data_IF_946182844585
#
_entry.id   IF_946182844585
#
_cell.length_a   1.000
_cell.length_b   1.000
_cell.length_c   1.000
_cell.angle_alpha   90.00
_cell.angle_beta   90.00
_cell.angle_gamma   90.00
#
_symmetry.space_group_name_H-M   'P 1'
#
loop_
_entity.id
_entity.type
_entity.pdbx_description
1 polymer ?
#
# COMPACT_ATOMS: atom_id res chain seq x y z
N UNK A 1 9.73 -2.58 22.57
CA UNK A 1 8.74 -3.29 22.85
C UNK A 1 8.33 -2.11 21.90
N UNK A 2 8.30 -2.47 20.61
CA UNK A 2 8.51 -1.76 19.75
C UNK A 2 7.20 -0.53 19.22
N UNK A 3 7.58 0.53 18.75
CA UNK A 3 6.88 1.38 18.54
C UNK A 3 6.72 1.35 16.85
N UNK A 4 5.50 0.40 16.28
CA UNK A 4 5.27 0.20 14.82
C UNK A 4 4.32 1.51 14.33
N UNK A 5 5.32 1.76 12.90
CA UNK A 5 5.03 3.08 12.60
C UNK A 5 3.64 3.49 11.89
N UNK A 6 2.72 2.81 11.80
CA UNK A 6 1.33 2.73 11.76
C UNK A 6 0.35 4.09 11.95
N UNK A 7 0.60 4.53 13.16
CA UNK A 7 0.11 5.32 14.17
C UNK A 7 0.32 6.54 13.54
N UNK A 8 1.69 7.41 13.38
CA UNK A 8 1.77 8.82 12.75
C UNK A 8 1.21 8.73 11.30
N UNK A 9 1.12 8.19 10.56
CA UNK A 9 1.00 8.85 9.33
C UNK A 9 -0.46 7.73 9.35
N UNK A 10 -0.94 7.09 9.65
CA UNK A 10 -2.85 7.08 9.54
C UNK A 10 -3.16 7.82 10.45
N UNK A 11 -3.15 8.54 10.84
CA UNK A 11 -3.66 9.36 11.87
C UNK A 11 -3.39 11.11 10.72
N UNK A 12 -2.55 11.08 10.55
CA UNK A 12 -2.09 12.15 9.56
C UNK A 12 -3.29 12.04 8.39
N UNK A 13 -2.84 10.83 7.99
CA UNK A 13 -4.37 10.31 6.99
C UNK A 13 -5.45 10.84 6.94
N UNK A 14 -5.83 10.14 8.08
CA UNK A 14 -7.46 10.34 8.72
C UNK A 14 -7.60 12.12 8.84
N UNK A 15 -6.75 12.66 9.25
CA UNK A 15 -6.58 14.11 9.22
C UNK A 15 -6.37 15.05 8.47
N UNK A 16 -6.02 14.43 7.36
CA UNK A 16 -5.88 14.77 5.75
C UNK A 16 -6.91 14.68 5.08
N UNK A 17 -7.15 13.31 5.10
CA UNK A 17 -8.55 12.94 4.64
C UNK A 17 -9.91 13.82 4.50
N UNK A 18 -9.93 13.41 6.11
CA UNK A 18 -11.61 13.94 6.63
C UNK A 18 -11.45 14.97 7.59
N UNK A 19 -10.23 15.83 7.61
CA UNK A 19 -9.86 17.26 8.65
C UNK A 19 -10.42 17.30 9.52
N UNK A 20 -10.08 15.98 10.63
CA UNK A 20 -10.76 15.95 12.01
C UNK A 20 -10.23 15.52 12.32
N UNK A 21 -9.15 15.55 13.62
CA UNK A 21 -8.38 14.27 14.65
C UNK A 21 -9.53 13.75 15.47
N UNK A 22 -10.87 14.28 16.20
CA UNK A 22 -11.32 13.19 16.56
C UNK A 22 -12.26 11.94 15.99
N UNK A 23 -12.51 12.25 14.75
CA UNK A 23 -12.71 11.16 13.29
C UNK A 23 -11.72 10.36 13.33
N UNK A 24 -10.19 11.09 12.80
CA UNK A 24 -9.31 10.16 12.96
C UNK A 24 -8.88 8.76 13.87
N UNK A 25 -8.69 8.99 14.79
CA UNK A 25 -8.71 8.29 15.83
C UNK A 25 -9.85 7.44 16.23
N UNK A 26 -11.52 8.10 15.93
CA UNK A 26 -11.73 6.53 15.68
C UNK A 26 -12.16 5.80 14.66
N UNK A 27 -11.66 5.75 13.07
CA UNK A 27 -11.30 5.11 12.47
C UNK A 27 -9.49 4.28 12.78
N UNK A 28 -9.13 5.15 13.01
CA UNK A 28 -7.92 4.25 13.42
C UNK A 28 -8.19 2.87 14.25
N UNK A 29 -9.08 3.21 15.56
CA UNK A 29 -9.37 2.80 16.48
C UNK A 29 -10.27 1.37 16.09
N UNK A 30 -10.47 1.43 14.59
CA UNK A 30 -11.70 0.35 13.68
C UNK A 30 -13.44 0.69 14.33
N UNK A 31 -13.47 2.25 14.87
CA UNK A 31 -15.32 2.09 15.24
C UNK A 31 -16.16 1.90 14.01
N UNK A 32 -16.71 1.14 14.24
CA UNK A 32 -17.99 0.57 12.86
C UNK A 32 -19.03 1.83 12.92
N UNK A 33 -19.63 2.56 14.13
CA UNK A 33 -20.16 3.87 14.18
C UNK A 33 -19.30 4.87 14.25
N UNK A 34 -18.96 5.58 13.04
CA UNK A 34 -18.13 6.82 13.07
C UNK A 34 -19.40 7.60 13.60
N UNK A 35 -19.49 8.69 14.64
CA UNK A 35 -20.04 9.98 14.29
C UNK A 35 -19.47 11.10 13.18
N UNK A 36 -19.70 10.66 11.54
CA UNK A 36 -19.51 11.88 11.00
C UNK A 36 -20.76 11.90 9.85
N UNK A 37 -20.39 12.93 9.08
CA UNK A 37 -21.14 12.90 7.79
C UNK A 37 -21.31 11.89 6.62
N UNK A 38 -22.57 11.90 6.32
CA UNK A 38 -22.28 10.28 4.96
C UNK A 38 -21.11 10.74 3.93
N UNK A 39 -20.32 12.39 3.82
CA UNK A 39 -19.92 12.18 3.31
C UNK A 39 -18.25 11.85 3.43
N UNK A 40 -17.79 12.04 4.99
CA UNK A 40 -17.05 11.48 5.20
C UNK A 40 -17.21 10.08 5.93
N UNK A 41 -17.92 9.21 6.05
CA UNK A 41 -17.85 8.20 6.08
C UNK A 41 -17.80 7.11 4.73
N UNK A 42 -18.51 8.01 4.10
CA UNK A 42 -18.26 7.15 2.24
C UNK A 42 -16.73 7.38 2.08
N UNK A 43 -16.04 8.27 2.39
CA UNK A 43 -14.65 8.68 2.26
C UNK A 43 -13.36 7.39 3.31
N UNK A 44 -14.13 7.68 4.52
CA UNK A 44 -13.65 5.93 5.53
C UNK A 44 -13.46 4.63 4.41
N UNK A 45 -14.75 4.85 4.15
CA UNK A 45 -15.10 3.34 3.78
C UNK A 45 -14.39 3.03 2.62
N UNK A 46 -14.19 4.01 1.47
CA UNK A 46 -13.04 3.61 0.25
C UNK A 46 -12.18 3.78 1.15
N UNK A 47 -11.63 3.99 1.79
CA UNK A 47 -10.01 4.09 2.06
C UNK A 47 -9.57 3.41 2.72
N UNK A 48 -10.69 2.10 3.56
CA UNK A 48 -10.24 1.12 4.18
C UNK A 48 -10.72 0.03 3.52
N UNK A 49 -11.47 -0.42 2.09
CA UNK A 49 -11.25 -0.63 1.03
C UNK A 49 -10.31 -1.20 0.19
N UNK A 50 -9.59 0.16 -0.20
CA UNK A 50 -8.46 0.14 -0.79
C UNK A 50 -7.05 0.02 -0.40
N UNK A 51 -7.13 0.25 0.89
CA UNK A 51 -5.85 -0.10 1.85
C UNK A 51 -5.84 -1.52 2.21
N UNK A 52 -7.10 -2.20 2.49
CA UNK A 52 -6.98 -3.52 3.42
C UNK A 52 -6.95 -5.12 2.08
N UNK A 53 -7.96 -4.62 1.04
CA UNK A 53 -8.38 -5.57 0.39
C UNK A 53 -8.52 -4.53 -1.03
N UNK A 54 -8.01 -3.85 -1.91
CA UNK A 54 -7.78 -3.14 -2.96
C UNK A 54 -8.21 -4.12 -4.42
N UNK A 55 -8.15 -5.45 -4.33
CA UNK A 55 -8.54 -5.98 -5.15
C UNK A 55 -10.45 -6.29 -5.08
N UNK A 56 -11.18 -6.47 -4.11
CA UNK A 56 -12.26 -5.98 -4.15
C UNK A 56 -13.21 -4.47 -4.10
N UNK A 57 -12.27 -3.72 -4.64
CA UNK A 57 -13.05 -2.29 -4.84
C UNK A 57 -13.63 -2.46 -5.93
N UNK A 58 -14.85 -1.64 -6.17
CA UNK A 58 -15.50 -2.22 -7.45
C UNK A 58 -16.61 -0.57 -7.69
N UNK A 59 -17.43 -0.98 -8.45
CA UNK A 59 -18.27 0.37 -9.23
C UNK A 59 -19.12 0.72 -7.93
N UNK A 60 -19.53 -0.05 -7.34
CA UNK A 60 -20.43 0.44 -6.32
C UNK A 60 -20.01 0.94 -4.83
N UNK A 61 -18.81 0.50 -4.72
CA UNK A 61 -17.67 1.76 -4.23
C UNK A 61 -17.38 3.10 -4.40
N UNK A 62 -17.62 3.20 -5.96
CA UNK A 62 -17.44 4.70 -6.76
C UNK A 62 -19.04 5.16 -6.51
N UNK A 63 -19.70 4.02 -6.97
CA UNK A 63 -21.21 4.86 -6.43
C UNK A 63 -21.94 5.09 -5.20
N UNK A 64 -20.99 4.67 -3.96
CA UNK A 64 -21.48 5.34 -2.72
C UNK A 64 -20.79 6.71 -2.75
N UNK A 65 -19.26 7.29 -3.43
CA UNK A 65 -18.66 7.71 -3.15
C UNK A 65 -19.58 9.07 -3.72
N UNK A 66 -20.04 9.23 -5.44
CA UNK A 66 -21.08 9.66 -5.84
C UNK A 66 -21.97 10.34 -5.50
N UNK A 67 -22.89 9.15 -4.42
CA UNK A 67 -24.46 9.67 -4.05
C UNK A 67 -23.68 10.07 -2.77
N UNK A 68 -22.48 10.14 -1.95
CA UNK A 68 -21.92 11.02 -1.08
C UNK A 68 -21.52 12.22 -1.83
N UNK A 69 -21.95 13.02 -2.70
CA UNK A 69 -21.29 14.56 -3.37
C UNK A 69 -19.74 14.68 -3.62
N UNK A 70 -19.27 13.72 -3.83
CA UNK A 70 -18.02 13.23 -4.13
C UNK A 70 -17.90 13.86 -5.79
N UNK A 71 -17.17 14.99 -5.79
CA UNK A 71 -16.94 14.98 -7.83
C UNK A 71 -16.15 13.95 -8.01
N UNK A 72 -16.08 13.55 -9.31
CA UNK A 72 -15.05 12.63 -9.98
C UNK A 72 -13.27 12.86 -9.74
N UNK A 73 -13.06 14.70 -9.71
CA UNK A 73 -11.79 14.81 -9.51
C UNK A 73 -11.65 14.50 -7.65
N UNK A 74 -12.61 14.77 -7.06
CA UNK A 74 -12.72 14.26 -5.80
C UNK A 74 -12.27 12.78 -5.26
N UNK A 75 -12.98 11.91 -5.92
CA UNK A 75 -12.78 10.22 -5.99
C UNK A 75 -11.33 10.27 -6.88
N UNK A 76 -10.68 10.64 -7.41
CA UNK A 76 -9.58 10.31 -8.16
C UNK A 76 -8.53 11.14 -7.04
N UNK A 77 -8.64 12.38 -6.37
CA UNK A 77 -7.76 12.67 -5.49
C UNK A 77 -7.81 11.70 -4.06
N UNK A 78 -8.87 11.16 -4.04
CA UNK A 78 -9.26 10.17 -2.74
C UNK A 78 -8.38 8.95 -2.58
N UNK A 79 -8.41 8.59 -4.49
CA UNK A 79 -7.33 7.38 -4.68
C UNK A 79 -6.06 7.79 -4.72
N UNK A 80 -5.75 8.48 -5.25
CA UNK A 80 -4.41 8.87 -4.84
C UNK A 80 -3.83 9.23 -3.10
N UNK A 81 -4.09 9.91 -2.55
CA UNK A 81 -4.24 10.48 -1.19
C UNK A 81 -3.89 9.00 -0.16
N UNK A 82 -5.38 8.24 -0.83
CA UNK A 82 -5.25 6.54 -0.01
C UNK A 82 -3.80 5.88 -0.35
N UNK A 83 -3.16 5.77 -1.47
CA UNK A 83 -2.50 5.01 -1.90
C UNK A 83 -0.88 5.59 -1.41
N UNK A 84 -1.07 6.77 -1.48
CA UNK A 84 0.18 7.40 -0.95
C UNK A 84 0.49 7.23 0.54
N UNK A 85 -0.95 7.47 1.41
CA UNK A 85 -0.93 6.64 3.03
C UNK A 85 -0.64 5.12 3.11
N UNK A 86 -0.48 4.55 1.82
CA UNK A 86 -0.23 2.91 2.14
C UNK A 86 1.34 2.91 2.26
N UNK A 87 1.77 3.98 1.02
CA UNK A 87 3.06 4.04 0.98
C UNK A 87 3.81 4.23 2.12
N UNK A 88 3.75 5.46 2.56
CA UNK A 88 4.49 6.08 3.53
C UNK A 88 4.53 4.96 4.82
N UNK A 89 2.96 4.52 5.97
CA UNK A 89 3.39 3.22 6.76
C UNK A 89 4.71 2.29 6.12
N UNK A 90 3.99 1.75 5.05
CA UNK A 90 4.99 0.40 4.46
C UNK A 90 6.69 1.12 4.95
N UNK A 91 6.79 2.12 4.44
CA UNK A 91 8.12 2.39 4.10
C UNK A 91 8.52 2.33 5.76
N UNK A 92 8.15 3.23 6.75
CA UNK A 92 8.51 3.25 7.82
C UNK A 92 8.37 2.06 8.53
N UNK A 93 7.15 1.06 7.89
CA UNK A 93 7.15 -0.21 9.12
C UNK A 93 8.24 -1.06 8.59
N UNK A 94 8.87 -1.12 7.56
CA UNK A 94 9.23 -1.64 6.74
C UNK A 94 10.74 -1.51 6.75
N UNK A 95 10.86 -0.66 7.51
CA UNK A 95 12.35 -0.02 7.93
C UNK A 95 12.60 -0.51 9.42
N UNK A 96 11.57 -1.07 10.53
CA UNK A 96 11.42 -0.98 11.28
C UNK A 96 12.17 0.17 12.50
N UNK A 97 12.00 0.80 12.29
CA UNK A 97 12.71 2.29 13.10
C UNK A 97 11.37 2.64 14.19
N UNK A 98 11.93 2.49 15.72
CA UNK A 98 11.30 3.02 16.23
C UNK A 98 11.55 4.03 17.08
N UNK A 99 10.49 5.08 17.29
CA UNK A 99 10.87 6.43 17.44
C UNK A 99 11.21 6.27 19.05
N UNK A 100 11.93 7.24 19.23
CA UNK A 100 12.62 7.37 21.29
C UNK A 100 12.07 8.66 21.65
N UNK A 101 10.37 9.28 21.19
CA UNK A 101 10.48 10.43 21.38
C UNK A 101 9.27 10.43 22.37
N UNK A 102 8.74 11.04 23.06
CA UNK A 102 6.99 11.04 23.65
C UNK A 102 5.96 12.06 22.48
N UNK A 103 5.15 11.09 21.87
CA UNK A 103 4.11 11.91 21.51
C UNK A 103 3.25 12.18 21.75
N UNK A 104 2.28 13.90 21.69
CA UNK A 104 1.16 14.22 22.52
C UNK A 104 -0.15 13.05 22.08
N UNK A 105 -0.19 12.15 20.81
CA UNK A 105 -1.26 11.33 20.65
C UNK A 105 -1.14 10.29 21.47
N UNK A 106 -2.35 9.68 21.49
CA UNK A 106 -2.37 8.37 21.55
C UNK A 106 -1.61 7.70 21.23
N UNK A 107 -1.01 6.39 21.76
CA UNK A 107 -0.42 4.98 21.33
C UNK A 107 -2.07 4.38 20.65
N UNK A 108 -1.82 4.16 19.29
CA UNK A 108 -2.70 3.31 18.53
C UNK A 108 -2.25 1.39 18.73
N UNK A 109 -1.93 0.81 19.86
CA UNK A 109 -1.90 -0.61 19.61
C UNK A 109 -2.41 -1.54 18.59
N UNK A 110 -1.95 -1.74 17.04
CA UNK A 110 -1.94 -2.86 16.30
C UNK A 110 -2.44 -3.71 16.89
N UNK A 111 -2.76 -5.02 16.53
CA UNK A 111 -2.86 -6.03 17.07
C UNK A 111 -1.79 -7.22 16.40
N UNK A 112 -1.15 -7.71 16.82
CA UNK A 112 0.12 -7.96 16.18
C UNK A 112 -0.31 -9.81 15.37
N UNK A 113 -1.15 -10.27 15.97
CA UNK A 113 -2.14 -11.53 15.30
C UNK A 113 -3.23 -10.95 14.85
N UNK A 114 -3.10 -9.90 14.55
CA UNK A 114 -4.24 -9.72 13.43
C UNK A 114 -4.33 -10.34 11.99
N UNK A 115 -4.33 -11.26 10.93
CA UNK A 115 -4.61 -12.00 9.96
C UNK A 115 -5.08 -10.82 8.81
N UNK A 116 -4.28 -11.52 7.62
CA UNK A 116 -4.59 -10.24 6.43
C UNK A 116 -5.84 -10.56 5.88
N UNK A 117 -6.75 -9.79 4.86
CA UNK A 117 -7.79 -10.24 4.87
C UNK A 117 -7.36 -11.45 3.34
N UNK A 118 -8.33 -12.59 3.07
CA UNK A 118 -8.35 -13.45 1.94
C UNK A 118 -8.13 -12.61 0.62
N UNK A 119 -7.15 -12.99 -0.84
CA UNK A 119 -7.11 -12.85 -1.76
C UNK A 119 -8.11 -13.49 -2.59
N UNK A 120 -8.41 -12.94 -3.85
CA UNK A 120 -9.18 -13.59 -4.91
C UNK A 120 -8.46 -14.42 -5.27
N UNK A 121 -9.15 -15.73 -5.33
CA UNK A 121 -8.12 -16.72 -6.26
C UNK A 121 -8.06 -16.21 -7.78
N UNK A 122 -6.62 -16.29 -8.70
CA UNK A 122 -6.17 -15.89 -10.16
C UNK A 122 -7.45 -16.03 -10.87
N UNK A 123 -8.39 -17.08 -11.31
CA UNK A 123 -9.69 -17.32 -11.77
C UNK A 123 -10.69 -15.59 -11.60
N UNK A 124 -10.30 -15.26 -10.72
CA UNK A 124 -11.47 -14.14 -10.20
C UNK A 124 -10.85 -12.19 -10.27
N UNK A 125 -9.85 -12.63 -10.92
CA UNK A 125 -8.92 -10.95 -10.83
C UNK A 125 -9.23 -10.15 -12.22
N UNK A 126 -9.34 -9.13 -11.40
CA UNK A 126 -9.83 -7.92 -12.33
C UNK A 126 -8.97 -7.92 -13.70
N UNK A 127 -9.11 -8.41 -15.15
CA UNK A 127 -7.81 -7.96 -16.19
C UNK A 127 -7.44 -6.78 -16.07
N UNK A 128 -8.50 -5.79 -15.65
CA UNK A 128 -7.98 -4.59 -16.02
C UNK A 128 -7.28 -3.54 -15.23
N UNK A 129 -6.88 -4.65 -14.31
CA UNK A 129 -5.69 -3.72 -13.08
C UNK A 129 -4.41 -4.10 -13.99
N UNK A 130 -3.39 -2.99 -13.78
CA UNK A 130 -2.21 -3.48 -14.65
C UNK A 130 -1.19 -2.06 -13.74
N UNK A 131 -0.93 -2.88 -12.78
CA UNK A 131 0.34 -1.90 -11.98
C UNK A 131 1.90 -1.81 -12.85
N UNK A 132 2.01 -2.03 -13.80
CA UNK A 132 3.60 -2.44 -14.65
C UNK A 132 3.44 -0.92 -15.19
N UNK A 133 2.48 0.02 -15.24
CA UNK A 133 2.61 1.80 -15.55
C UNK A 133 2.45 2.26 -14.93
N UNK A 134 2.59 4.18 -14.68
CA UNK A 134 2.04 4.66 -14.35
C UNK A 134 0.31 4.60 -14.42
N UNK A 135 -0.20 5.10 -13.34
CA UNK A 135 -1.50 5.21 -13.39
C UNK A 135 -1.70 6.55 -13.94
N UNK A 136 -2.95 6.82 -14.96
CA UNK A 136 -3.59 7.71 -15.69
C UNK A 136 -4.71 8.21 -15.18
N UNK A 137 -4.44 9.33 -14.42
CA UNK A 137 -6.04 10.24 -14.23
C UNK A 137 -6.70 11.21 -14.70
N UNK A 138 -8.15 11.17 -15.01
CA UNK A 138 -8.25 11.84 -15.84
C UNK A 138 -8.79 13.08 -15.49
N UNK A 139 -8.74 13.61 -14.35
CA UNK A 139 -8.77 14.87 -13.83
C UNK A 139 -7.76 15.60 -13.08
N UNK A 140 -6.54 14.61 -13.07
CA UNK A 140 -5.71 14.97 -12.77
C UNK A 140 -4.10 14.53 -13.68
N UNK A 141 -4.28 14.70 -14.92
CA UNK A 141 -3.36 14.36 -15.81
C UNK A 141 -1.72 14.17 -15.54
N UNK A 142 -1.77 15.66 -14.65
CA UNK A 142 -0.18 16.12 -14.30
C UNK A 142 0.88 15.00 -13.26
N UNK A 143 -0.14 14.46 -12.75
CA UNK A 143 0.17 13.16 -11.69
C UNK A 143 0.77 12.20 -12.48
N UNK A 144 0.57 11.63 -13.47
CA UNK A 144 1.67 10.73 -14.38
C UNK A 144 3.15 11.66 -14.74
N UNK A 145 3.24 12.33 -14.35
CA UNK A 145 4.57 13.08 -15.30
C UNK A 145 5.40 13.15 -13.78
N UNK A 146 4.49 13.10 -12.45
CA UNK A 146 5.54 13.55 -11.35
C UNK A 146 5.52 11.52 -10.93
N UNK A 147 4.88 11.00 -11.16
CA UNK A 147 5.08 9.39 -11.15
C UNK A 147 5.98 8.88 -11.47
N UNK A 148 6.13 9.34 -13.08
CA UNK A 148 7.61 8.58 -13.88
C UNK A 148 8.47 8.47 -13.22
N UNK A 149 9.02 9.88 -13.16
CA UNK A 149 10.98 9.80 -12.39
C UNK A 149 11.01 8.92 -11.35
N UNK A 150 9.75 8.78 -10.82
CA UNK A 150 9.79 7.34 -9.46
C UNK A 150 9.60 6.38 -9.77
N UNK A 151 9.09 5.72 -11.20
CA UNK A 151 8.38 4.74 -11.83
C UNK A 151 10.09 4.33 -11.84
N UNK A 152 11.11 5.26 -12.76
CA UNK A 152 12.03 4.94 -13.37
C UNK A 152 13.33 4.66 -12.06
N UNK A 153 12.79 5.59 -11.28
CA UNK A 153 14.19 5.37 -10.02
C UNK A 153 13.65 4.21 -9.13
N UNK A 154 12.53 3.74 -9.14
CA UNK A 154 12.53 2.29 -8.73
C UNK A 154 12.58 1.08 -9.53
N UNK A 155 12.49 1.44 -10.36
CA UNK A 155 12.21 0.28 -11.79
C UNK A 155 13.55 -0.09 -12.69
N UNK A 156 13.96 0.89 -12.95
CA UNK A 156 14.91 0.84 -14.20
C UNK A 156 16.30 0.98 -13.61
N UNK A 157 16.86 1.30 -12.63
CA UNK A 157 18.07 1.14 -11.95
C UNK A 157 18.98 -0.21 -11.37
N UNK A 158 20.32 -0.48 -11.70
CA UNK A 158 20.64 -1.68 -11.42
C UNK A 158 21.57 -1.61 -10.33
N UNK A 159 21.69 -0.67 -9.67
CA UNK A 159 22.15 -0.43 -7.83
C UNK A 159 20.69 -0.13 -7.26
N UNK A 160 21.24 0.09 -6.19
CA UNK A 160 21.66 -1.14 -5.19
C UNK A 160 21.29 -2.45 -5.53
N UNK A 161 19.85 -2.62 -5.67
CA UNK A 161 19.61 -3.98 -5.89
C UNK A 161 19.31 -4.02 -7.60
N UNK A 162 20.08 -5.34 -7.98
CA UNK A 162 20.30 -5.96 -9.40
C UNK A 162 18.25 -6.24 -10.06
N UNK A 163 18.01 -5.96 -11.67
CA UNK A 163 17.09 -5.60 -11.95
C UNK A 163 16.05 -7.32 -11.95
N UNK A 164 16.95 -8.13 -11.62
CA UNK A 164 16.46 -9.56 -11.23
C UNK A 164 15.09 -9.55 -9.81
N UNK A 165 16.00 -9.19 -8.74
CA UNK A 165 15.65 -8.68 -7.61
C UNK A 165 14.83 -7.94 -7.54
N UNK A 166 14.39 -6.73 -8.33
CA UNK A 166 13.62 -5.56 -8.34
C UNK A 166 12.63 -6.77 -8.52
N UNK A 167 12.05 -7.33 -10.45
CA UNK A 167 11.12 -8.24 -10.44
C UNK A 167 10.77 -9.23 -9.74
N UNK A 168 11.45 -9.54 -8.61
CA UNK A 168 11.23 -10.64 -7.72
C UNK A 168 10.64 -9.83 -6.69
N UNK A 169 10.95 -8.86 -6.23
CA UNK A 169 9.96 -7.75 -5.41
C UNK A 169 8.54 -7.60 -5.93
N UNK A 170 8.75 -7.34 -6.90
CA UNK A 170 7.57 -6.93 -7.52
C UNK A 170 6.94 -7.54 -7.50
N UNK A 171 7.08 -8.89 -8.75
CA UNK A 171 6.32 -9.84 -9.04
C UNK A 171 5.57 -9.98 -7.38
N UNK A 172 6.21 -10.54 -6.27
CA UNK A 172 5.72 -10.81 -5.06
C UNK A 172 4.24 -9.95 -4.61
N UNK A 173 5.01 -8.66 -4.62
CA UNK A 173 3.69 -7.56 -4.80
C UNK A 173 2.39 -7.86 -5.68
N UNK A 174 2.69 -7.29 -7.05
CA UNK A 174 1.67 -7.79 -7.71
C UNK A 174 0.81 -8.98 -7.59
N UNK A 175 1.32 -10.14 -7.40
CA UNK A 175 0.39 -11.58 -6.74
C UNK A 175 -0.35 -11.30 -5.36
N UNK A 176 0.52 -10.66 -4.75
CA UNK A 176 -0.26 -10.16 -3.21
C UNK A 176 -1.24 -9.38 -3.22
N UNK A 177 -1.46 -8.76 -4.25
CA UNK A 177 -2.80 -7.77 -4.88
C UNK A 177 -3.61 -8.31 -6.06
N UNK A 178 -3.44 -9.18 -6.30
CA UNK A 178 -4.51 -9.72 -7.55
C UNK A 178 -3.73 -8.80 -8.25
N UNK A 179 -2.71 -8.45 -8.83
CA UNK A 179 -2.56 -7.00 -10.15
C UNK A 179 -2.15 -7.90 -11.16
N UNK A 180 -3.47 -8.64 -11.70
CA UNK A 180 -3.59 -9.65 -13.15
C UNK A 180 -2.53 -8.81 -13.94
N UNK A 181 -2.63 -8.43 -14.71
CA UNK A 181 -1.78 -7.76 -16.46
C UNK A 181 -0.18 -7.42 -15.53
N UNK A 182 -0.08 -6.78 -14.74
CA UNK A 182 0.91 -6.59 -14.07
C UNK A 182 1.87 -8.19 -13.98
N UNK A 183 1.48 -9.04 -13.27
CA UNK A 183 2.31 -9.96 -12.97
C UNK A 183 2.18 -10.77 -14.36
N UNK A 184 1.52 -11.07 -15.43
CA UNK A 184 2.25 -11.02 -16.87
C UNK A 184 3.51 -11.09 -17.39
N UNK A 185 4.21 -9.79 -16.90
CA UNK A 185 5.22 -9.06 -17.38
C UNK A 185 6.31 -10.22 -16.48
N UNK A 186 6.40 -10.66 -15.29
CA UNK A 186 7.60 -10.71 -14.30
C UNK A 186 6.74 -12.29 -13.64
N UNK A 187 6.19 -12.81 -14.43
CA UNK A 187 5.47 -14.06 -13.58
C UNK A 187 6.52 -15.25 -13.88
N UNK A 188 7.71 -15.02 -14.79
CA UNK A 188 8.24 -16.40 -14.48
C UNK A 188 9.25 -16.39 -13.53
N UNK A 189 9.63 -14.71 -13.04
CA UNK A 189 10.78 -14.79 -11.52
C UNK A 189 10.29 -15.24 -10.64
N UNK A 190 10.94 -16.33 -9.83
CA UNK A 190 10.18 -17.06 -9.14
C UNK A 190 11.77 -17.27 -7.89
N UNK A 191 11.43 -17.64 -6.72
CA UNK A 191 12.92 -17.42 -5.31
C UNK A 191 13.48 -19.02 -5.76
N UNK A 192 14.43 -18.70 -6.26
CA UNK A 192 15.65 -19.79 -7.04
C UNK A 192 16.78 -20.87 -5.87
N UNK A 193 17.00 -19.79 -4.77
CA UNK A 193 17.27 -20.28 -3.63
C UNK A 193 16.95 -19.83 -2.29
N UNK A 194 17.79 -20.22 -1.11
CA UNK A 194 17.26 -19.56 0.07
C UNK A 194 16.84 -18.20 0.46
N UNK A 195 18.06 -17.38 0.19
CA UNK A 195 17.84 -15.92 0.32
C UNK A 195 16.78 -15.09 -0.70
N UNK A 196 16.66 -15.42 -1.52
CA UNK A 196 15.16 -15.14 -2.20
C UNK A 196 14.07 -16.14 -1.78
N UNK A 197 14.26 -16.72 -1.30
CA UNK A 197 12.79 -16.77 -0.17
C UNK A 197 12.76 -16.65 0.77
N UNK A 198 13.47 -15.62 1.67
CA UNK A 198 13.97 -15.09 2.74
C UNK A 198 13.28 -13.77 2.50
N UNK A 199 13.47 -13.27 1.32
CA UNK A 199 13.31 -12.03 1.09
C UNK A 199 11.56 -12.14 0.10
N UNK A 200 11.07 -13.33 -0.27
CA UNK A 200 9.91 -13.13 -0.45
C UNK A 200 8.82 -13.23 0.56
N UNK A 201 9.58 -13.57 1.23
CA UNK A 201 8.71 -13.77 2.72
C UNK A 201 8.73 -12.39 3.67
N UNK A 202 9.62 -11.32 3.27
CA UNK A 202 9.90 -10.50 3.74
C UNK A 202 8.81 -9.22 3.25
N UNK A 203 8.44 -9.57 1.72
CA UNK A 203 7.93 -9.18 0.74
C UNK A 203 6.26 -9.30 1.13
N UNK A 204 6.39 -10.55 1.43
CA UNK A 204 4.49 -10.86 1.45
C UNK A 204 4.42 -10.40 2.97
N UNK A 205 4.94 -10.30 4.00
CA UNK A 205 4.83 -9.76 5.74
C UNK A 205 4.74 -8.28 4.91
N UNK A 206 5.29 -7.42 4.52
CA UNK A 206 5.30 -6.26 4.42
C UNK A 206 4.12 -5.61 3.56
N UNK A 207 3.90 -6.44 2.79
CA UNK A 207 2.49 -6.42 1.65
C UNK A 207 0.97 -6.66 2.12
N UNK A 208 1.56 -7.87 3.12
CA UNK A 208 -0.42 -8.13 3.91
C UNK A 208 -0.24 -7.73 5.35
N UNK A 209 0.64 -8.05 5.90
CA UNK A 209 0.53 -7.34 7.64
C UNK A 209 1.77 -6.63 7.68
N UNK A 210 1.96 -5.54 7.20
CA UNK A 210 2.90 -4.39 7.59
C UNK A 210 2.62 -4.09 9.12
N UNK A 211 1.76 -4.13 10.15
CA UNK A 211 1.72 -4.46 11.43
C UNK A 211 2.11 -5.10 12.12
N UNK A 212 2.83 -6.46 11.36
CA UNK A 212 3.36 -7.11 12.08
C UNK A 212 5.10 -7.03 11.83
N UNK A 213 5.30 -5.84 11.56
CA UNK A 213 6.75 -6.18 11.00
C UNK A 213 7.70 -5.51 12.79
N UNK A 214 8.96 -6.38 12.26
CA UNK A 214 9.81 -5.74 13.60
C UNK A 214 11.34 -6.09 13.11
N UNK A 215 12.37 -5.53 13.74
CA UNK A 215 13.26 -5.69 13.82
C UNK A 215 14.40 -7.31 13.63
N UNK A 216 13.58 -8.00 13.72
CA UNK A 216 13.66 -9.25 13.61
C UNK A 216 13.88 -9.56 12.09
N UNK A 217 12.50 -8.98 11.05
CA UNK A 217 12.61 -9.27 9.86
C UNK A 217 13.97 -8.80 8.95
N UNK A 218 13.91 -7.33 9.58
CA UNK A 218 15.62 -6.90 9.10
C UNK A 218 16.89 -7.51 9.00
N UNK A 219 16.69 -7.93 10.70
CA UNK A 219 18.46 -8.65 10.29
C UNK A 219 18.07 -10.09 9.96
N UNK A 220 16.98 -10.78 9.25
CA UNK A 220 16.46 -11.40 8.38
C UNK A 220 16.91 -11.22 7.05
N UNK A 221 16.57 -10.32 6.52
CA UNK A 221 17.50 -9.56 5.15
C UNK A 221 19.36 -9.34 5.58
N UNK A 222 19.54 -8.99 6.87
CA UNK A 222 21.20 -8.89 6.49
C UNK A 222 21.85 -10.03 6.83
N UNK A 223 21.11 -11.28 7.39
CA UNK A 223 21.48 -12.56 7.48
C UNK A 223 21.73 -13.58 6.13
N UNK A 224 20.77 -12.48 5.09
CA UNK A 224 20.96 -13.36 4.06
C UNK A 224 21.68 -12.90 2.69
N UNK A 225 22.76 -11.65 3.76
CA UNK A 225 23.31 -10.66 2.94
C UNK A 225 23.29 -9.78 2.41
N UNK A 226 22.09 -8.79 2.37
CA UNK A 226 21.66 -7.55 2.08
C UNK A 226 21.82 -6.58 3.03
N UNK A 227 22.74 -5.92 2.23
CA UNK A 227 23.59 -3.99 3.22
C UNK A 227 21.80 -3.53 3.35
N UNK A 228 21.89 -2.36 3.78
CA UNK A 228 20.99 -2.04 4.64
C UNK A 228 21.09 -0.63 3.16
N UNK A 229 21.57 -0.43 2.41
CA UNK A 229 21.11 0.02 1.38
C UNK A 229 20.27 -0.08 0.41
N UNK A 230 20.28 -1.90 -0.03
CA UNK A 230 19.87 -2.52 -0.73
C UNK A 230 18.45 -3.16 0.26
N UNK A 231 18.45 -3.11 1.21
CA UNK A 231 17.13 -3.64 2.34
C UNK A 231 16.24 -1.93 2.39
N UNK A 232 16.60 -0.66 1.98
CA UNK A 232 15.89 0.47 1.81
C UNK A 232 15.70 0.39 0.52
N UNK A 233 16.13 0.35 -0.49
CA UNK A 233 16.00 0.20 -1.94
C UNK A 233 14.60 -1.00 -2.18
N UNK A 234 14.49 -2.38 -1.11
CA UNK A 234 13.84 -3.09 -1.67
C UNK A 234 12.25 -2.56 -0.88
N UNK A 235 12.45 -2.17 0.71
CA UNK A 235 11.12 -1.71 1.05
C UNK A 235 10.66 -0.31 0.26
N UNK A 236 11.29 0.75 -0.14
CA UNK A 236 10.46 1.65 -1.22
C UNK A 236 10.08 1.28 -2.12
N UNK A 237 10.92 0.35 -2.79
CA UNK A 237 9.81 -0.28 -4.14
C UNK A 237 9.13 -1.23 -3.80
N UNK A 238 8.73 -1.89 -2.89
CA UNK A 238 7.82 -3.07 -2.65
C UNK A 238 6.48 -1.73 -1.91
N UNK A 239 7.26 -0.96 -1.15
CA UNK A 239 5.67 0.41 -1.09
C UNK A 239 5.56 0.99 -1.91
N UNK A 240 6.04 1.57 -3.22
CA UNK A 240 5.53 2.13 -4.39
C UNK A 240 4.84 1.11 -4.93
N UNK A 241 5.19 -0.18 -5.63
CA UNK A 241 4.60 -1.22 -6.40
C UNK A 241 2.92 -1.26 -5.72
N UNK A 242 3.23 -1.23 -3.87
CA UNK A 242 1.74 -1.26 -3.55
C UNK A 242 0.86 -0.61 -3.44
N UNK A 243 1.40 1.17 -3.60
CA UNK A 243 0.73 2.16 -4.21
C UNK A 243 0.20 2.07 -5.73
N UNK A 244 1.19 1.58 -6.25
CA UNK A 244 0.62 1.74 -7.36
C UNK A 244 -0.20 0.79 -8.04
N UNK A 245 -0.54 -0.46 -7.21
CA UNK A 245 -1.27 -1.62 -8.04
C UNK A 245 -2.72 -1.12 -7.17
N UNK A 246 -2.57 -0.05 -5.88
CA UNK A 246 -4.49 0.27 -5.17
C UNK A 246 -4.75 1.11 -6.31
N UNK A 247 -3.68 1.98 -7.09
CA UNK A 247 -4.12 3.10 -7.64
C UNK A 247 -4.88 2.46 -9.39
N UNK A 248 -3.90 1.58 -9.23
CA UNK A 248 -5.19 0.90 -10.58
C UNK A 248 -6.25 -0.09 -10.43
N UNK A 249 -6.60 -0.21 -9.63
CA UNK A 249 -7.49 -1.25 -8.57
C UNK A 249 -8.75 -0.06 -8.60
N UNK A 250 -8.37 0.63 -7.84
CA UNK A 250 -9.57 1.82 -8.10
C UNK A 250 -9.58 2.68 -9.19
N UNK A 251 -8.73 2.54 -10.14
CA UNK A 251 -8.92 3.49 -11.64
C UNK A 251 -9.72 2.35 -12.27
N UNK A 252 -9.55 1.15 -12.17
CA UNK A 252 -10.34 0.20 -13.08
C UNK A 252 -11.63 -0.07 -12.53
N UNK A 253 -12.65 0.35 -11.22
CA UNK A 253 -13.29 0.53 -10.79
C UNK A 253 -14.36 1.64 -11.34
N UNK A 254 -13.33 2.82 -11.23
CA UNK A 254 -14.04 3.82 -11.83
C UNK A 254 -14.26 3.83 -13.36
N UNK A 255 -13.59 3.28 -14.10
CA UNK A 255 -14.09 2.82 -15.31
C UNK A 255 -14.72 1.73 -16.03
N UNK A 256 -15.53 1.30 -15.12
CA UNK A 256 -16.46 0.54 -15.59
C UNK A 256 -17.88 1.08 -14.67
#
# INVERSE_FOLDING_TARGET
MGVIIERVLTQSFCVSLLGNEELAADVVAGKKDLRASPRKRALAGFASVLTEVPWAVDAEDIARLRQAGISEEGIERTILVTAFFNYFPRVADGTGIEFDYESPLPRLTADPTREALPRFPESDWNLAVNGSRVPAFARAPQVASLLEPWRVFHMDRTEPLSQRMRHLLVRTVTHDLCDSAALVHWRDVRPSNESERTISHFVEKLTKTPWAMSAVDIDALRTVGLSDEEILAAITLIAFQNAISRMHHALAAVRR
#
